data_IF_264412003640
#
_entry.id   IF_264412003640
#
_cell.length_a   1.000
_cell.length_b   1.000
_cell.length_c   1.000
_cell.angle_alpha   90.00
_cell.angle_beta   90.00
_cell.angle_gamma   90.00
#
_symmetry.space_group_name_H-M   'P 1'
#
loop_
_entity.id
_entity.type
_entity.pdbx_description
1 polymer ?
#
# COMPACT_ATOMS: atom_id res chain seq x y z
N UNK A 1 -10.32 43.50 0.93
CA UNK A 1 -10.36 43.62 2.39
C UNK A 1 -10.02 42.57 2.37
N UNK A 2 -8.40 41.36 3.24
CA UNK A 2 -8.13 40.67 3.26
C UNK A 2 -8.50 39.36 4.86
N UNK A 3 -8.66 38.16 4.19
CA UNK A 3 -8.94 37.16 4.76
C UNK A 3 -8.11 36.70 6.29
N UNK A 4 -8.84 37.71 7.32
CA UNK A 4 -8.45 37.53 8.55
C UNK A 4 -8.98 36.13 9.38
N UNK A 5 -10.11 35.63 8.41
CA UNK A 5 -10.87 34.67 9.38
C UNK A 5 -9.94 32.86 9.17
N UNK A 6 -9.66 32.71 7.59
CA UNK A 6 -8.88 31.55 7.06
C UNK A 6 -7.64 31.52 7.94
N UNK A 7 -6.67 32.30 7.60
CA UNK A 7 -5.54 32.19 8.90
C UNK A 7 -5.87 31.81 10.42
N UNK A 8 -6.75 32.61 11.24
CA UNK A 8 -7.18 32.16 12.50
C UNK A 8 -7.28 29.99 12.25
N UNK A 9 -8.27 29.83 11.17
CA UNK A 9 -8.59 28.27 11.05
C UNK A 9 -7.14 27.48 11.05
N UNK A 10 -6.26 28.26 10.13
CA UNK A 10 -4.84 27.23 9.87
C UNK A 10 -4.23 27.50 10.96
N UNK A 11 -4.29 28.73 11.70
CA UNK A 11 -3.53 28.17 13.39
C UNK A 11 -3.43 27.57 14.16
N UNK A 12 -5.01 27.04 14.33
CA UNK A 12 -5.76 26.19 15.17
C UNK A 12 -5.32 25.11 14.81
N UNK A 13 -5.84 24.23 13.33
CA UNK A 13 -5.09 23.09 12.65
C UNK A 13 -3.85 22.57 13.58
N UNK A 14 -2.86 23.42 13.08
CA UNK A 14 -1.52 23.36 13.28
C UNK A 14 -0.77 23.20 14.29
N UNK A 15 -1.66 24.00 15.28
CA UNK A 15 -1.09 24.31 16.79
C UNK A 15 -1.88 22.69 17.50
N UNK A 16 -2.64 22.00 16.80
CA UNK A 16 -3.53 20.59 17.48
C UNK A 16 -2.57 19.93 16.71
N UNK A 17 -1.75 20.05 16.01
CA UNK A 17 -0.63 18.59 15.58
C UNK A 17 0.21 18.36 15.99
N UNK A 18 1.19 19.04 17.08
CA UNK A 18 2.36 19.63 17.84
C UNK A 18 2.70 18.20 18.45
N UNK A 19 2.03 17.08 18.44
CA UNK A 19 2.50 15.66 19.03
C UNK A 19 3.73 15.42 18.65
N UNK A 20 4.67 16.02 19.81
CA UNK A 20 6.17 15.83 20.68
C UNK A 20 6.09 14.29 20.48
N UNK A 21 7.05 14.04 19.78
CA UNK A 21 7.15 12.65 18.99
C UNK A 21 8.65 12.44 19.36
N UNK A 22 8.26 11.95 21.26
CA UNK A 22 9.01 11.04 22.03
C UNK A 22 9.07 9.89 21.09
N UNK A 23 10.28 9.54 20.92
CA UNK A 23 10.11 8.14 20.20
C UNK A 23 10.80 7.18 21.39
N UNK A 24 9.82 6.49 21.85
CA UNK A 24 10.27 5.28 23.14
C UNK A 24 11.15 4.40 22.31
N UNK A 25 12.21 4.24 23.02
CA UNK A 25 13.22 3.04 22.74
C UNK A 25 12.11 1.69 22.48
N UNK A 26 11.19 1.61 22.57
CA UNK A 26 10.39 0.06 22.16
C UNK A 26 10.52 -0.28 20.51
N UNK A 27 10.19 0.74 19.64
CA UNK A 27 9.82 1.17 18.37
C UNK A 27 11.32 1.18 17.82
N UNK A 28 12.33 1.40 18.22
CA UNK A 28 13.74 0.50 17.38
C UNK A 28 13.91 -0.61 17.94
N UNK A 29 13.21 -1.22 18.99
CA UNK A 29 13.73 -2.76 19.19
C UNK A 29 12.58 -3.60 18.10
N UNK A 30 11.56 -3.14 17.54
CA UNK A 30 10.20 -3.61 16.71
C UNK A 30 11.11 -3.70 15.32
N UNK A 31 12.25 -2.44 14.94
CA UNK A 31 12.62 -3.01 13.87
C UNK A 31 13.73 -3.90 13.74
N UNK A 32 14.42 -3.80 14.66
CA UNK A 32 15.63 -4.43 15.45
C UNK A 32 15.30 -5.78 15.14
N UNK A 33 13.74 -6.42 15.43
CA UNK A 33 12.83 -7.92 15.88
C UNK A 33 12.97 -8.39 14.90
N UNK A 34 12.44 -7.49 13.56
CA UNK A 34 12.43 -7.97 12.09
C UNK A 34 12.89 -8.48 11.22
N UNK A 35 14.15 -8.45 11.77
CA UNK A 35 15.50 -8.97 11.27
C UNK A 35 16.23 -10.67 11.73
N UNK A 36 15.47 -11.50 12.79
CA UNK A 36 15.92 -11.77 13.43
C UNK A 36 14.74 -13.21 14.46
N UNK A 37 13.52 -12.57 13.65
CA UNK A 37 12.45 -13.70 14.81
C UNK A 37 11.74 -14.42 13.24
N UNK A 38 12.36 -15.96 13.43
CA UNK A 38 11.68 -16.72 12.10
C UNK A 38 10.55 -16.69 12.70
N UNK A 39 9.51 -16.13 11.62
CA UNK A 39 8.16 -16.42 11.35
C UNK A 39 7.79 -17.70 11.36
N UNK A 40 7.11 -18.22 12.54
CA UNK A 40 6.49 -19.48 11.90
C UNK A 40 5.40 -19.61 11.24
N UNK A 41 5.98 -20.50 9.90
CA UNK A 41 5.49 -20.68 9.06
C UNK A 41 3.67 -21.04 8.60
N UNK A 42 2.83 -19.95 9.09
CA UNK A 42 1.01 -19.86 8.86
C UNK A 42 1.03 -20.86 7.87
N UNK A 43 1.99 -21.17 6.65
CA UNK A 43 1.49 -22.25 5.64
C UNK A 43 2.12 -23.78 5.88
N UNK A 44 1.38 -24.42 6.02
CA UNK A 44 1.67 -26.06 5.93
C UNK A 44 2.13 -25.97 4.15
N UNK A 45 3.52 -26.00 4.37
CA UNK A 45 3.73 -25.74 2.84
C UNK A 45 3.47 -27.80 2.50
N UNK A 46 2.69 -28.04 1.58
CA UNK A 46 1.95 -29.28 1.27
C UNK A 46 3.20 -29.23 -0.34
N UNK A 47 2.68 -30.32 -1.07
CA UNK A 47 3.25 -30.75 -2.50
C UNK A 47 2.86 -29.75 -3.55
N UNK A 48 1.92 -29.32 -3.09
CA UNK A 48 0.71 -29.04 -4.30
C UNK A 48 0.35 -27.02 -3.75
N UNK A 49 1.28 -26.34 -2.62
CA UNK A 49 1.44 -25.03 -2.31
C UNK A 49 2.23 -24.48 -3.01
N UNK A 50 3.23 -25.14 -4.08
CA UNK A 50 3.78 -24.03 -4.91
C UNK A 50 3.40 -24.10 -5.89
N UNK A 51 2.29 -25.06 -6.44
CA UNK A 51 1.37 -24.94 -7.83
C UNK A 51 0.39 -24.00 -8.17
N UNK A 52 -0.18 -23.94 -6.39
CA UNK A 52 -1.07 -22.95 -6.55
C UNK A 52 -0.63 -21.61 -6.67
N UNK A 53 0.62 -21.34 -5.57
CA UNK A 53 1.47 -19.51 -5.45
C UNK A 53 1.63 -20.01 -7.09
N UNK A 54 2.33 -20.19 -7.93
CA UNK A 54 2.23 -19.63 -9.77
C UNK A 54 1.25 -19.64 -10.12
N UNK A 55 0.54 -20.12 -9.92
CA UNK A 55 -1.41 -19.59 -10.90
C UNK A 55 -1.75 -18.83 -9.94
N UNK A 56 -1.57 -17.78 -8.61
CA UNK A 56 -2.26 -16.89 -7.78
C UNK A 56 -1.25 -15.76 -8.52
N UNK A 57 -0.19 -15.77 -9.01
CA UNK A 57 1.27 -15.12 -9.18
C UNK A 57 0.93 -14.55 -10.45
N UNK A 58 0.81 -15.98 -11.37
CA UNK A 58 0.11 -15.95 -13.14
C UNK A 58 -1.31 -14.94 -12.76
N UNK A 59 -2.07 -15.11 -12.14
CA UNK A 59 -3.65 -14.38 -12.15
C UNK A 59 -3.32 -12.89 -11.91
N UNK A 60 -2.37 -12.58 -10.72
CA UNK A 60 -2.02 -11.04 -10.15
C UNK A 60 -1.40 -10.32 -11.45
N UNK A 61 -0.82 -11.02 -12.40
CA UNK A 61 0.21 -10.52 -13.15
C UNK A 61 -1.05 -10.48 -14.41
N UNK A 62 -1.68 -10.54 -14.67
CA UNK A 62 -2.68 -10.41 -15.55
C UNK A 62 -3.89 -9.63 -15.42
N UNK A 63 -3.48 -9.12 -13.84
CA UNK A 63 -4.36 -8.51 -13.80
C UNK A 63 -4.33 -6.92 -13.82
N UNK A 64 -5.48 -5.80 -13.83
CA UNK A 64 -4.83 -4.50 -13.47
C UNK A 64 -4.21 -3.99 -12.24
N UNK A 65 -4.27 -5.00 -11.23
CA UNK A 65 -3.03 -4.65 -10.13
C UNK A 65 -1.86 -4.96 -10.75
N UNK A 66 -0.99 -5.35 -11.70
CA UNK A 66 -0.04 -5.64 -12.16
C UNK A 66 0.91 -4.02 -12.45
N UNK A 67 -0.60 -3.61 -13.51
CA UNK A 67 -0.47 -2.00 -13.74
C UNK A 67 -0.27 -1.14 -12.44
N UNK A 68 -1.03 -1.15 -11.84
CA UNK A 68 -0.84 -0.34 -10.23
C UNK A 68 0.18 -0.51 -9.45
N UNK A 69 1.00 -1.60 -9.30
CA UNK A 69 1.90 -2.06 -8.28
C UNK A 69 3.25 -2.32 -9.14
N UNK A 70 3.47 -1.91 -10.30
CA UNK A 70 4.75 -2.44 -10.76
C UNK A 70 5.56 -2.83 -9.80
N UNK A 71 6.02 -2.40 -8.62
CA UNK A 71 7.58 -2.36 -8.16
C UNK A 71 7.06 -3.94 -7.28
N UNK A 72 5.65 -4.03 -6.70
CA UNK A 72 5.61 -4.94 -6.09
C UNK A 72 5.37 -6.62 -6.84
N UNK A 73 4.58 -6.13 -8.11
CA UNK A 73 5.50 -7.11 -9.23
C UNK A 73 6.56 -7.93 -9.24
N UNK A 74 7.03 -6.98 -9.58
CA UNK A 74 8.44 -7.29 -9.89
C UNK A 74 9.58 -8.08 -8.74
N UNK A 75 9.21 -7.52 -7.53
CA UNK A 75 9.30 -8.43 -6.16
C UNK A 75 8.94 -9.86 -6.44
N UNK A 76 7.60 -9.90 -6.45
CA UNK A 76 6.88 -11.00 -6.94
C UNK A 76 7.55 -11.93 -7.42
N UNK A 77 7.95 -11.70 -8.90
CA UNK A 77 8.71 -12.17 -10.18
C UNK A 77 10.08 -12.96 -9.43
N UNK A 78 10.87 -12.14 -8.84
CA UNK A 78 12.28 -12.56 -8.83
C UNK A 78 11.77 -13.26 -7.31
N UNK A 79 11.32 -13.31 -6.28
CA UNK A 79 10.80 -14.20 -5.13
C UNK A 79 10.57 -15.34 -5.60
N UNK A 80 9.61 -15.56 -7.57
CA UNK A 80 9.23 -16.56 -7.48
C UNK A 80 10.19 -17.33 -7.78
N UNK A 81 11.23 -16.53 -8.44
CA UNK A 81 12.25 -17.55 -9.06
C UNK A 81 13.29 -18.21 -8.28
N UNK A 82 13.48 -17.15 -7.15
CA UNK A 82 14.48 -17.85 -5.78
C UNK A 82 13.33 -19.07 -5.09
N UNK A 83 11.97 -18.73 -4.79
CA UNK A 83 10.74 -20.10 -4.57
C UNK A 83 11.50 -21.48 -5.16
N UNK A 84 11.81 -21.61 -6.84
CA UNK A 84 11.72 -22.07 -7.73
C UNK A 84 12.76 -22.72 -7.55
N UNK A 85 14.15 -22.19 -7.19
CA UNK A 85 15.37 -22.59 -6.85
C UNK A 85 15.48 -23.34 -5.59
N UNK A 86 14.72 -22.96 -4.46
CA UNK A 86 14.64 -23.50 -3.49
C UNK A 86 14.09 -24.84 -3.55
N UNK A 87 12.75 -24.98 -4.31
CA UNK A 87 12.28 -25.80 -4.52
C UNK A 87 13.53 -27.29 -5.47
N UNK A 88 13.52 -26.74 -6.41
CA UNK A 88 14.52 -27.43 -7.12
C UNK A 88 16.11 -28.22 -5.79
N UNK A 89 16.19 -27.53 -5.37
CA UNK A 89 17.43 -27.55 -4.44
C UNK A 89 16.68 -28.72 -2.89
N UNK A 90 15.86 -28.38 -3.19
CA UNK A 90 14.97 -29.28 -1.93
C UNK A 90 14.63 -28.65 -0.64
N UNK A 91 14.72 -27.62 -0.65
CA UNK A 91 15.09 -26.96 0.60
C UNK A 91 13.58 -26.41 1.16
N UNK A 92 13.08 -27.27 1.39
CA UNK A 92 11.62 -27.05 2.24
C UNK A 92 11.22 -26.06 2.90
N UNK A 93 11.98 -25.64 3.94
CA UNK A 93 11.62 -24.45 4.48
C UNK A 93 11.92 -22.98 3.73
N UNK A 94 13.05 -22.75 2.62
CA UNK A 94 13.41 -21.55 2.09
C UNK A 94 12.23 -21.62 1.35
N UNK A 95 11.74 -22.94 0.01
CA UNK A 95 10.88 -22.87 -0.60
C UNK A 95 9.66 -21.78 0.11
N UNK A 96 9.16 -22.65 1.84
CA UNK A 96 8.13 -21.86 2.03
C UNK A 96 8.12 -20.33 2.68
N UNK A 97 9.41 -20.03 3.17
CA UNK A 97 9.77 -18.60 3.29
C UNK A 97 9.40 -17.58 2.01
N UNK A 98 9.54 -18.08 1.23
CA UNK A 98 9.61 -17.35 -0.34
C UNK A 98 7.99 -17.32 -0.78
N UNK A 99 7.74 -18.08 -0.23
CA UNK A 99 5.88 -18.67 -0.95
C UNK A 99 5.14 -17.48 0.17
N UNK A 100 5.35 -17.35 1.41
CA UNK A 100 4.81 -16.71 2.31
C UNK A 100 5.08 -15.34 2.04
N UNK A 101 6.53 -14.70 2.23
CA UNK A 101 6.79 -13.78 1.14
C UNK A 101 6.00 -12.92 0.20
N UNK A 102 6.15 -14.30 -1.02
CA UNK A 102 5.11 -13.83 -2.08
C UNK A 102 3.79 -13.51 -2.01
N UNK A 103 3.07 -14.41 -1.24
CA UNK A 103 1.27 -14.01 -0.53
C UNK A 103 1.39 -12.87 -0.21
N UNK A 104 2.48 -12.41 1.15
CA UNK A 104 2.58 -10.96 1.68
C UNK A 104 2.32 -9.71 0.38
N UNK A 105 3.21 -9.97 -0.30
CA UNK A 105 3.73 -9.23 -1.69
C UNK A 105 2.25 -8.81 -2.50
N UNK A 106 1.84 -9.97 -2.89
CA UNK A 106 0.69 -9.74 -3.45
C UNK A 106 -0.40 -8.97 -2.66
N UNK A 107 -0.47 -9.14 -1.58
CA UNK A 107 -1.43 -8.62 -0.51
C UNK A 107 -1.07 -6.79 -0.60
N UNK A 108 0.22 -6.62 -0.27
CA UNK A 108 0.55 -5.45 -0.32
C UNK A 108 -0.26 -4.65 -2.28
N UNK A 109 0.22 -5.69 -3.03
CA UNK A 109 0.72 -5.07 -4.55
C UNK A 109 -0.87 -4.49 -4.37
N UNK A 110 -2.12 -5.55 -4.40
CA UNK A 110 -3.57 -5.22 -4.05
C UNK A 110 -3.99 -4.15 -3.26
N UNK A 111 -4.02 -3.93 -2.16
CA UNK A 111 -3.90 -2.70 -1.28
C UNK A 111 -3.02 -1.64 -2.13
N UNK A 112 -1.95 -1.73 -2.47
CA UNK A 112 -1.45 -0.51 -3.57
C UNK A 112 -2.34 -0.08 -5.01
N UNK A 113 -3.05 -0.66 -5.76
CA UNK A 113 -4.06 -0.84 -6.92
C UNK A 113 -5.75 0.03 -5.97
N UNK A 114 -5.79 -1.02 -4.71
CA UNK A 114 -7.40 -0.10 -4.30
C UNK A 114 -7.26 1.16 -3.80
N UNK A 115 -5.66 1.79 -3.22
CA UNK A 115 -5.37 2.77 -2.71
C UNK A 115 -5.59 3.92 -4.02
N UNK A 116 -5.03 3.51 -5.40
CA UNK A 116 -4.86 4.38 -6.51
C UNK A 116 -6.32 4.84 -6.68
N UNK A 117 -7.06 3.75 -6.65
CA UNK A 117 -8.30 3.98 -7.44
C UNK A 117 -9.39 4.62 -6.97
N UNK A 118 -8.93 4.85 -5.65
CA UNK A 118 -9.68 5.46 -3.89
C UNK A 118 -9.01 7.11 -4.29
N UNK A 119 -7.79 7.14 -4.56
CA UNK A 119 -7.28 8.83 -4.60
C UNK A 119 -7.80 8.82 -6.21
N UNK A 120 -7.64 8.10 -7.42
CA UNK A 120 -8.50 8.99 -8.35
C UNK A 120 -10.50 8.92 -8.35
N UNK A 121 -10.68 8.45 -7.35
CA UNK A 121 -12.22 9.12 -6.93
C UNK A 121 -11.99 10.17 -6.25
N UNK A 122 -11.09 10.50 -5.28
CA UNK A 122 -11.15 11.57 -4.32
C UNK A 122 -10.75 12.94 -4.98
N UNK A 123 -10.01 12.25 -6.43
CA UNK A 123 -9.30 13.69 -7.00
C UNK A 123 -10.85 14.47 -8.25
N UNK A 124 -11.43 13.25 -8.45
CA UNK A 124 -12.61 13.50 -9.36
C UNK A 124 -13.48 14.52 -8.30
N UNK A 125 -13.96 13.46 -7.24
CA UNK A 125 -14.62 14.78 -6.06
C UNK A 125 -14.46 15.70 -6.12
N UNK A 126 -13.17 15.94 -6.09
CA UNK A 126 -12.56 17.23 -5.33
C UNK A 126 -12.63 18.40 -6.54
N UNK A 127 -12.52 17.73 -8.13
CA UNK A 127 -12.26 18.37 -9.41
C UNK A 127 -13.97 18.94 -9.10
N UNK A 128 -15.54 18.35 -9.20
CA UNK A 128 -16.57 18.44 -8.81
C UNK A 128 -16.50 19.54 -8.06
N UNK A 129 -16.15 19.15 -6.85
CA UNK A 129 -16.53 20.48 -5.72
C UNK A 129 -16.19 21.55 -6.30
N UNK A 130 -14.59 21.56 -6.58
CA UNK A 130 -14.21 22.95 -6.85
C UNK A 130 -15.16 23.93 -8.21
N UNK A 131 -15.74 22.80 -9.40
CA UNK A 131 -16.48 23.65 -10.45
C UNK A 131 -17.50 24.23 -9.65
N UNK A 132 -18.46 23.14 -9.21
CA UNK A 132 -19.34 23.73 -8.21
C UNK A 132 -19.18 25.11 -7.49
N UNK A 133 -18.15 25.15 -6.85
CA UNK A 133 -17.63 26.67 -6.11
C UNK A 133 -17.69 27.76 -7.13
N UNK A 134 -16.58 27.67 -8.13
CA UNK A 134 -16.62 28.64 -8.90
C UNK A 134 -18.26 29.14 -9.65
N UNK A 135 -19.16 27.95 -10.36
CA UNK A 135 -20.29 28.25 -10.84
C UNK A 135 -21.33 29.22 -10.03
N UNK A 136 -21.08 28.79 -8.41
CA UNK A 136 -21.84 29.12 -7.49
C UNK A 136 -20.89 30.89 -7.17
N UNK A 137 -20.04 31.11 -7.23
CA UNK A 137 -19.25 32.19 -7.12
C UNK A 137 -19.65 33.54 -8.43
N UNK A 138 -19.92 32.46 -9.76
CA UNK A 138 -20.46 33.44 -10.65
C UNK A 138 -21.74 33.76 -10.91
N UNK A 139 -22.65 32.74 -10.33
CA UNK A 139 -24.06 33.23 -9.74
C UNK A 139 -24.32 34.06 -9.23
N UNK A 140 -23.73 34.18 -7.45
CA UNK A 140 -23.56 35.56 -6.83
C UNK A 140 -23.10 36.70 -7.28
N UNK A 141 -22.08 36.84 -8.50
CA UNK A 141 -21.57 37.91 -8.93
C UNK A 141 -22.78 38.99 -10.01
N UNK A 142 -23.78 37.77 -10.63
CA UNK A 142 -24.62 37.94 -11.65
C UNK A 142 -25.91 38.34 -10.35
N UNK A 143 -26.48 38.53 -9.22
CA UNK A 143 -27.22 39.00 -8.16
C UNK A 143 -26.89 39.99 -7.82
N UNK A 144 -25.51 40.61 -7.89
CA UNK A 144 -24.73 41.93 -7.99
C UNK A 144 -25.13 42.68 -8.62
#
# INVERSE_FOLDING_TARGET
MKSTSLNKLMKLIVIKTNIKHTIKPSILLFLTAFSCVGLTAKYKIDKNTYFKLEADVKQIMSSPVADAAPLEIKFIQEKLQLAKKAKADRKKKLEAQYTEQIYADIEIAKLRAELNQLNDVLLNKRDQVSSAQVYLSELLERMQ
#
